data_IF_293635174871
#
_entry.id   IF_293635174871
#
_cell.length_a   1.000
_cell.length_b   1.000
_cell.length_c   1.000
_cell.angle_alpha   90.00
_cell.angle_beta   90.00
_cell.angle_gamma   90.00
#
_symmetry.space_group_name_H-M   'P 1'
#
loop_
_entity.id
_entity.type
_entity.pdbx_description
1 polymer ?
#
# COMPACT_ATOMS: atom_id res chain seq x y z
N UNK A 1 5.36 -18.48 12.55
CA UNK A 1 4.43 -18.21 12.11
C UNK A 1 4.05 -17.44 10.71
N UNK A 2 3.85 -18.39 9.79
CA UNK A 2 4.37 -17.77 8.43
C UNK A 2 2.85 -16.87 8.35
N UNK A 3 3.03 -15.53 7.81
CA UNK A 3 1.36 -14.70 7.28
C UNK A 3 1.34 -15.75 6.28
N UNK A 4 -0.08 -16.08 6.19
CA UNK A 4 -0.20 -16.99 4.98
C UNK A 4 -0.77 -15.57 3.85
N UNK A 5 -0.35 -15.48 2.40
CA UNK A 5 -0.35 -14.52 1.56
C UNK A 5 -1.76 -14.21 1.41
N UNK A 6 -2.79 -15.07 2.12
CA UNK A 6 -4.30 -14.63 2.11
C UNK A 6 -4.35 -13.19 2.79
N UNK A 7 -3.53 -13.36 3.87
CA UNK A 7 -3.80 -11.95 5.12
C UNK A 7 -2.99 -10.75 4.42
N UNK A 8 -2.64 -10.59 3.36
CA UNK A 8 -1.50 -9.61 2.71
C UNK A 8 -2.71 -9.43 1.84
N UNK A 9 -3.14 -10.12 1.14
CA UNK A 9 -4.14 -9.69 -0.29
C UNK A 9 -5.43 -8.91 0.81
N UNK A 10 -5.40 -9.30 1.87
CA UNK A 10 -6.85 -8.79 2.66
C UNK A 10 -6.98 -7.42 3.02
N UNK A 11 -5.75 -7.20 3.66
CA UNK A 11 -4.79 -5.85 3.96
C UNK A 11 -4.97 -4.99 3.07
N UNK A 12 -4.46 -5.38 1.46
CA UNK A 12 -4.21 -5.20 0.20
C UNK A 12 -5.61 -3.99 0.17
N UNK A 13 -6.74 -5.21 0.05
CA UNK A 13 -8.13 -4.76 -0.38
C UNK A 13 -8.72 -3.86 0.47
N UNK A 14 -8.15 -3.96 1.65
CA UNK A 14 -8.70 -2.44 2.94
C UNK A 14 -8.33 -1.73 2.20
N UNK A 15 -6.80 -1.12 2.15
CA UNK A 15 -5.83 -0.53 1.80
C UNK A 15 -6.41 0.34 0.48
N UNK A 16 -7.12 -0.37 -0.21
CA UNK A 16 -7.70 0.44 -1.56
C UNK A 16 -9.05 0.81 -1.28
N UNK A 17 -8.99 0.19 -0.41
CA UNK A 17 -11.09 1.26 0.03
C UNK A 17 -10.70 2.21 0.78
N UNK A 18 -9.52 2.63 1.65
CA UNK A 18 -9.18 3.24 2.41
C UNK A 18 -8.99 4.51 1.45
N UNK A 19 -7.90 4.15 0.49
CA UNK A 19 -7.77 5.37 -0.43
C UNK A 19 -8.97 5.52 -0.94
N UNK A 20 -10.25 5.02 -1.59
CA UNK A 20 -11.06 5.59 -2.22
C UNK A 20 -11.97 6.52 -1.42
N UNK A 21 -11.88 5.95 -0.27
CA UNK A 21 -13.05 6.91 1.18
C UNK A 21 -12.00 7.93 1.02
N UNK A 22 -10.83 7.96 0.99
CA UNK A 22 -9.66 9.55 1.13
C UNK A 22 -9.70 10.57 0.28
N UNK A 23 -10.41 9.75 -1.22
CA UNK A 23 -10.68 10.65 -2.18
C UNK A 23 -11.97 11.57 -2.03
N UNK A 24 -13.20 11.44 -0.76
CA UNK A 24 -14.49 12.48 -0.44
C UNK A 24 -13.80 13.43 0.72
N UNK A 25 -12.60 13.29 1.38
CA UNK A 25 -12.11 14.25 1.92
C UNK A 25 -10.82 15.34 1.60
N UNK A 26 -10.08 14.42 0.71
CA UNK A 26 -8.87 15.33 0.00
C UNK A 26 -8.26 14.62 -1.54
N UNK A 27 -8.74 15.07 -2.74
CA UNK A 27 -8.43 14.72 -4.02
C UNK A 27 -7.43 14.72 -4.05
N UNK A 28 -5.94 15.84 -3.81
CA UNK A 28 -4.67 15.70 -3.58
C UNK A 28 -3.88 15.02 -2.86
N UNK A 29 -4.47 14.14 -1.51
CA UNK A 29 -3.96 13.30 -1.02
C UNK A 29 -4.20 11.88 -1.55
N UNK A 30 -5.42 11.91 -2.02
CA UNK A 30 -5.78 10.57 -3.01
C UNK A 30 -4.66 10.52 -4.39
N UNK A 31 -4.37 11.93 -5.41
CA UNK A 31 -3.65 11.14 -6.44
C UNK A 31 -2.32 11.38 -5.62
N UNK A 32 -1.57 11.57 -5.12
CA UNK A 32 -0.34 11.60 -4.82
C UNK A 32 -0.40 9.87 -4.28
N UNK A 33 -1.16 8.92 -3.51
CA UNK A 33 -1.44 7.73 -3.07
C UNK A 33 -1.75 6.96 -4.18
N UNK A 34 -2.39 7.31 -5.16
CA UNK A 34 -3.05 6.73 -5.93
C UNK A 34 -1.92 6.33 -7.38
N UNK A 35 -0.91 7.49 -7.06
CA UNK A 35 0.47 7.35 -7.87
C UNK A 35 2.04 6.96 -7.33
N UNK A 36 1.73 6.83 -5.98
CA UNK A 36 2.86 5.81 -5.37
C UNK A 36 2.33 4.46 -5.39
N UNK A 37 1.20 3.90 -5.08
CA UNK A 37 0.59 2.38 -5.40
C UNK A 37 0.67 2.13 -6.56
N UNK A 38 0.71 2.96 -8.20
CA UNK A 38 0.51 2.26 -9.57
C UNK A 38 2.08 2.56 -9.53
N UNK A 39 3.18 3.19 -9.22
CA UNK A 39 4.78 3.01 -9.07
C UNK A 39 4.87 1.23 -8.20
N UNK A 40 4.62 1.44 -6.87
CA UNK A 40 5.16 0.08 -6.23
C UNK A 40 4.49 -0.77 -7.23
N UNK A 41 3.23 -0.74 -7.41
CA UNK A 41 2.90 -1.98 -8.28
C UNK A 41 3.22 -2.10 -9.58
N UNK A 42 3.69 -1.33 -10.40
CA UNK A 42 4.74 -1.47 -11.44
C UNK A 42 6.22 -2.17 -11.15
N UNK A 43 6.71 -2.00 -10.24
CA UNK A 43 7.91 -1.90 -10.07
C UNK A 43 7.85 -3.56 -9.06
N UNK A 44 6.75 -3.81 -8.39
CA UNK A 44 6.44 -4.88 -8.44
C UNK A 44 5.81 -6.01 -9.54
N UNK A 45 5.26 -6.13 -10.61
CA UNK A 45 5.12 -7.02 -11.60
C UNK A 45 6.61 -6.96 -12.25
N UNK A 46 7.29 -5.92 -12.10
CA UNK A 46 8.69 -6.10 -13.10
C UNK A 46 10.22 -7.35 -11.98
N UNK A 47 9.56 -7.07 -10.43
CA UNK A 47 10.34 -8.26 -9.88
C UNK A 47 9.46 -9.28 -9.94
N UNK A 48 8.43 -9.85 -9.72
CA UNK A 48 8.06 -11.13 -9.55
C UNK A 48 8.00 -11.54 -11.41
N UNK A 49 8.01 -10.46 -12.75
CA UNK A 49 8.61 -11.20 -13.56
C UNK A 49 9.88 -11.78 -13.65
N UNK A 50 10.70 -11.68 -12.95
CA UNK A 50 12.50 -12.23 -13.00
C UNK A 50 12.11 -12.63 -11.72
N UNK A 51 11.54 -12.69 -10.82
CA UNK A 51 12.06 -13.31 -9.12
C UNK A 51 12.56 -15.05 -9.54
N UNK A 52 12.17 -15.57 -10.45
CA UNK A 52 12.33 -17.08 -10.35
C UNK A 52 13.77 -17.31 -11.13
N UNK A 53 14.05 -16.58 -12.00
CA UNK A 53 15.11 -16.22 -12.69
C UNK A 53 16.12 -15.59 -12.05
N UNK A 54 16.48 -14.98 -10.91
CA UNK A 54 17.57 -14.49 -10.09
C UNK A 54 17.74 -15.29 -8.78
N UNK A 55 19.05 -14.89 -8.46
CA UNK A 55 19.81 -16.19 -7.05
C UNK A 55 18.67 -15.38 -5.99
N UNK A 56 18.34 -16.30 -4.73
CA UNK A 56 18.10 -16.39 -3.30
C UNK A 56 18.40 -14.79 -2.81
N UNK A 57 19.79 -15.11 -2.73
CA UNK A 57 20.36 -13.86 -1.90
C UNK A 57 19.84 -11.98 -2.82
N UNK A 58 19.21 -12.52 -3.99
CA UNK A 58 18.53 -10.90 -4.48
C UNK A 58 16.82 -11.19 -4.18
N UNK A 59 16.64 -12.09 -4.30
CA UNK A 59 15.00 -12.10 -3.89
C UNK A 59 14.70 -11.91 -2.62
N UNK A 60 15.78 -12.00 -1.46
CA UNK A 60 15.70 -11.78 0.15
C UNK A 60 16.08 -10.54 0.37
N UNK A 61 16.94 -9.86 -0.45
CA UNK A 61 17.04 -7.99 -0.53
C UNK A 61 15.84 -7.63 -0.84
N UNK A 62 15.22 -7.89 -2.42
CA UNK A 62 14.38 -6.77 -3.08
C UNK A 62 12.91 -7.34 -2.44
N UNK A 63 12.69 -8.55 -1.98
CA UNK A 63 11.26 -8.88 -1.49
C UNK A 63 10.48 -8.14 0.05
N UNK A 64 11.47 -7.89 1.02
CA UNK A 64 11.08 -7.21 1.72
C UNK A 64 10.69 -5.56 1.44
N UNK A 65 11.68 -5.08 0.98
CA UNK A 65 11.83 -3.59 0.37
C UNK A 65 10.17 -3.47 0.00
N UNK A 66 9.62 -4.45 -1.65
CA UNK A 66 8.60 -3.96 -2.01
C UNK A 66 7.54 -4.52 -0.76
N UNK A 67 7.48 -5.39 -0.49
CA UNK A 67 6.53 -5.45 0.88
C UNK A 67 6.11 -4.19 2.04
N UNK A 68 7.43 -3.72 2.71
CA UNK A 68 7.74 -2.99 3.36
C UNK A 68 7.08 -1.59 2.78
N UNK A 69 7.56 -0.94 1.21
CA UNK A 69 6.93 -0.52 0.65
C UNK A 69 5.39 -0.37 0.31
N UNK A 70 4.77 -1.25 0.03
CA UNK A 70 3.50 -1.23 -0.28
C UNK A 70 2.66 -1.19 1.55
N UNK A 71 2.81 -1.87 2.33
CA UNK A 71 2.40 -1.46 3.78
C UNK A 71 2.65 -0.26 4.13
N UNK A 72 3.71 0.64 4.43
CA UNK A 72 3.91 1.95 4.56
C UNK A 72 3.17 2.59 4.08
N UNK A 73 2.83 2.55 2.66
CA UNK A 73 1.23 3.34 1.85
C UNK A 73 0.26 3.07 2.25
N UNK A 74 0.23 2.24 2.82
CA UNK A 74 -1.51 1.68 3.16
C UNK A 74 -1.30 2.11 4.78
N UNK A 75 -0.19 1.90 5.73
CA UNK A 75 -0.42 2.52 6.80
C UNK A 75 -0.50 4.23 6.54
N UNK A 76 0.20 5.12 5.43
CA UNK A 76 -0.23 6.61 5.68
C UNK A 76 -1.40 6.62 5.68
N UNK A 77 -1.93 6.17 3.94
CA UNK A 77 -3.36 6.35 3.76
C UNK A 77 -4.30 6.15 5.48
N UNK A 78 -4.05 5.31 5.49
CA UNK A 78 -5.10 4.67 6.56
C UNK A 78 -5.10 5.68 7.81
N UNK A 79 -3.85 6.63 8.35
CA UNK A 79 -3.42 7.51 9.46
C UNK A 79 -4.33 8.52 8.52
N UNK A 80 -4.10 9.04 7.64
CA UNK A 80 -4.57 10.38 7.22
C UNK A 80 -6.35 10.22 6.77
N UNK A 81 -6.95 9.47 6.34
CA UNK A 81 -8.25 9.08 6.18
C UNK A 81 -8.28 9.19 8.17
N UNK A 82 -8.13 8.41 9.00
CA UNK A 82 -8.22 8.21 10.13
C UNK A 82 -8.16 9.89 10.42
N UNK A 83 -7.19 10.94 10.47
CA UNK A 83 -7.10 12.33 10.78
C UNK A 83 -8.54 13.35 10.20
N UNK A 84 -8.86 12.48 9.00
CA UNK A 84 -9.66 13.38 8.19
C UNK A 84 -11.10 13.28 9.21
N UNK A 85 -11.74 11.63 8.94
CA UNK A 85 -12.67 11.39 10.10
C UNK A 85 -12.46 12.12 11.08
N UNK A 86 -11.54 12.04 12.07
CA UNK A 86 -11.76 12.42 13.81
C UNK A 86 -12.19 13.83 13.35
N UNK A 87 -11.60 14.88 12.47
CA UNK A 87 -11.91 15.97 12.43
C UNK A 87 -12.90 16.56 11.73
N UNK A 88 -13.32 15.92 10.80
CA UNK A 88 -15.00 15.80 10.71
C UNK A 88 -15.75 15.90 11.73
N UNK A 89 -15.39 14.97 12.67
CA UNK A 89 -16.32 14.84 13.68
C UNK A 89 -16.10 16.26 14.87
N UNK A 90 -14.76 16.69 14.95
CA UNK A 90 -14.70 17.76 15.78
C UNK A 90 -15.37 19.00 15.35
N UNK A 91 -15.29 18.95 13.99
CA UNK A 91 -16.04 20.75 13.40
C UNK A 91 -17.68 20.26 13.78
N UNK A 92 -17.95 19.16 14.05
CA UNK A 92 -19.96 19.35 14.32
C UNK A 92 -19.89 20.07 15.66
#
# INVERSE_FOLDING_TARGET
MQPSADSNSGKLAQCTRELEALKQFSGAKYTRYKAEFDRIARTGSQYLAVANGISEDINDLVRPKYQYALTSLCYRIKNDLSLALINQVDAQ
#
